data_IF_661564364453
#
_entry.id   IF_661564364453
#
_cell.length_a   1.000
_cell.length_b   1.000
_cell.length_c   1.000
_cell.angle_alpha   90.00
_cell.angle_beta   90.00
_cell.angle_gamma   90.00
#
_symmetry.space_group_name_H-M   'P 1'
#
loop_
_entity.id
_entity.type
_entity.pdbx_description
1 polymer ?
#
# COMPACT_ATOMS: atom_id res chain seq x y z
N UNK A 1 38.86 -27.88 -62.85
CA UNK A 1 37.56 -28.91 -61.88
C UNK A 1 37.71 -29.82 -60.66
N UNK A 2 38.05 -29.51 -59.80
CA UNK A 2 36.54 -30.09 -58.89
C UNK A 2 36.96 -31.56 -58.40
N UNK A 3 37.07 -31.35 -57.18
CA UNK A 3 36.75 -32.94 -55.73
C UNK A 3 37.87 -33.49 -56.03
N UNK A 4 38.12 -34.28 -54.88
CA UNK A 4 38.22 -34.41 -53.23
C UNK A 4 39.13 -35.05 -52.82
N UNK A 5 38.93 -34.63 -51.52
CA UNK A 5 38.75 -35.54 -49.79
C UNK A 5 39.68 -36.44 -49.58
N UNK A 6 40.06 -36.76 -48.12
CA UNK A 6 40.43 -35.73 -47.35
C UNK A 6 40.97 -36.77 -46.01
N UNK A 7 41.95 -36.60 -45.76
CA UNK A 7 42.74 -37.40 -44.60
C UNK A 7 42.54 -37.72 -43.85
N UNK A 8 42.37 -38.64 -42.29
CA UNK A 8 42.46 -39.37 -41.28
C UNK A 8 43.10 -38.38 -40.30
N UNK A 9 42.38 -38.40 -39.35
CA UNK A 9 43.02 -39.10 -38.00
C UNK A 9 42.69 -37.75 -36.52
N UNK A 10 42.62 -38.14 -36.00
CA UNK A 10 43.02 -38.42 -34.04
C UNK A 10 42.70 -36.69 -33.81
N UNK A 11 42.02 -36.16 -32.40
CA UNK A 11 41.73 -37.03 -31.14
C UNK A 11 41.23 -36.10 -30.21
N UNK A 12 40.52 -36.74 -29.17
CA UNK A 12 40.19 -35.27 -27.98
C UNK A 12 40.24 -34.45 -27.30
N UNK A 13 40.01 -33.36 -26.88
CA UNK A 13 39.92 -32.70 -25.87
C UNK A 13 38.91 -31.31 -25.79
N UNK A 14 37.87 -31.07 -25.34
CA UNK A 14 37.35 -29.64 -24.56
C UNK A 14 36.47 -29.87 -24.10
N UNK A 15 36.61 -29.32 -22.56
CA UNK A 15 35.18 -29.23 -21.45
C UNK A 15 34.26 -28.19 -22.10
N UNK A 16 33.11 -28.29 -21.52
CA UNK A 16 32.44 -26.71 -21.62
C UNK A 16 30.99 -26.84 -21.13
N UNK A 17 31.05 -26.38 -19.87
CA UNK A 17 30.00 -25.87 -18.78
C UNK A 17 28.80 -26.84 -18.94
N UNK A 18 28.09 -27.16 -17.63
CA UNK A 18 26.66 -27.39 -16.79
C UNK A 18 25.87 -26.24 -17.17
N UNK A 19 24.74 -26.34 -17.53
CA UNK A 19 24.22 -24.79 -17.28
C UNK A 19 23.33 -24.83 -15.85
N UNK A 20 23.95 -23.97 -14.91
CA UNK A 20 23.15 -23.44 -13.41
C UNK A 20 21.61 -23.32 -13.85
N UNK A 21 20.86 -23.89 -13.25
CA UNK A 21 19.44 -23.34 -13.06
C UNK A 21 19.48 -23.11 -12.12
N UNK A 22 19.04 -22.24 -11.42
CA UNK A 22 18.89 -21.28 -9.86
C UNK A 22 17.44 -19.96 -10.21
N UNK A 23 16.96 -19.70 -9.79
CA UNK A 23 16.30 -18.12 -9.40
C UNK A 23 14.86 -19.06 -9.17
N UNK A 24 14.11 -19.62 -10.10
CA UNK A 24 12.60 -19.92 -9.81
C UNK A 24 11.95 -19.90 -8.45
N UNK A 25 12.30 -21.05 -7.39
CA UNK A 25 12.22 -21.59 -6.45
C UNK A 25 11.56 -20.17 -5.44
N UNK A 26 12.88 -19.15 -5.23
CA UNK A 26 12.50 -17.90 -4.01
C UNK A 26 11.32 -17.19 -4.64
N UNK A 27 11.57 -16.91 -5.62
CA UNK A 27 10.30 -15.59 -6.14
C UNK A 27 9.26 -16.19 -6.08
N UNK A 28 8.72 -17.15 -6.25
CA UNK A 28 7.34 -17.84 -6.33
C UNK A 28 6.99 -18.12 -4.77
N UNK A 29 7.78 -18.23 -4.11
CA UNK A 29 7.51 -18.42 -2.70
C UNK A 29 7.38 -17.06 -1.53
N UNK A 30 8.08 -16.08 -1.79
CA UNK A 30 8.43 -14.72 -1.87
C UNK A 30 7.06 -14.00 -1.91
N UNK A 31 6.30 -14.41 -3.57
CA UNK A 31 5.18 -13.73 -3.89
C UNK A 31 4.50 -14.24 -3.02
N UNK A 32 3.93 -15.92 -2.84
CA UNK A 32 3.20 -16.49 -2.38
C UNK A 32 3.37 -15.87 -0.60
N UNK A 33 3.89 -15.56 0.02
CA UNK A 33 4.24 -15.37 1.48
C UNK A 33 3.58 -13.94 1.62
N UNK A 34 4.09 -12.86 0.25
CA UNK A 34 3.28 -11.46 0.25
C UNK A 34 1.82 -11.31 0.33
N UNK A 35 1.38 -12.83 -0.50
CA UNK A 35 -0.32 -12.59 -1.01
C UNK A 35 -0.92 -13.18 0.00
N UNK A 36 -0.21 -14.27 0.97
CA UNK A 36 -0.93 -14.48 2.38
C UNK A 36 -0.84 -13.34 3.82
N UNK A 37 0.14 -12.77 3.51
CA UNK A 37 -0.05 -11.55 4.12
C UNK A 37 -0.90 -10.61 4.22
N UNK A 38 -1.47 -10.40 2.86
CA UNK A 38 -2.29 -9.21 2.19
C UNK A 38 -3.92 -10.16 2.74
N UNK A 39 -3.86 -11.55 2.54
CA UNK A 39 -4.92 -12.34 2.71
C UNK A 39 -5.15 -12.03 4.43
N UNK A 40 -4.44 -12.03 5.39
CA UNK A 40 -4.87 -12.09 6.66
C UNK A 40 -4.83 -10.72 6.91
N UNK A 41 -4.04 -10.03 6.40
CA UNK A 41 -4.47 -8.47 7.15
C UNK A 41 -6.16 -8.48 6.52
N UNK A 42 -6.67 -8.59 5.17
CA UNK A 42 -8.32 -8.17 4.57
C UNK A 42 -8.97 -9.65 5.90
N UNK A 43 -8.64 -10.60 6.29
CA UNK A 43 -9.03 -11.38 7.44
C UNK A 43 -8.93 -10.79 8.74
N UNK A 44 -7.98 -9.99 9.12
CA UNK A 44 -8.36 -9.31 10.42
C UNK A 44 -8.81 -8.16 10.65
N UNK A 45 -9.25 -7.61 9.09
CA UNK A 45 -9.74 -5.89 9.27
C UNK A 45 -11.57 -6.63 9.41
N UNK A 46 -11.90 -7.48 8.82
CA UNK A 46 -13.37 -8.46 8.31
C UNK A 46 -13.64 -9.00 10.26
N UNK A 47 -12.75 -9.17 10.85
CA UNK A 47 -12.80 -9.12 12.27
C UNK A 47 -13.09 -8.30 12.86
N UNK A 48 -12.21 -7.03 12.84
CA UNK A 48 -12.59 -6.18 13.60
C UNK A 48 -13.46 -5.52 13.77
N UNK A 49 -14.20 -5.21 12.37
CA UNK A 49 -15.51 -4.65 11.81
C UNK A 49 -16.68 -6.04 12.77
N UNK A 50 -16.49 -6.98 13.15
CA UNK A 50 -17.34 -7.54 13.82
C UNK A 50 -17.22 -7.71 15.11
N UNK A 51 -16.48 -7.17 15.69
CA UNK A 51 -16.36 -7.17 17.02
C UNK A 51 -16.65 -5.68 17.53
N UNK A 52 -17.60 -5.58 18.71
CA UNK A 52 -18.35 -4.83 19.22
C UNK A 52 -17.63 -3.60 20.33
N UNK A 53 -16.44 -4.09 20.14
CA UNK A 53 -15.52 -3.15 21.05
C UNK A 53 -14.41 -2.42 19.81
N UNK A 54 -14.36 -2.58 19.43
CA UNK A 54 -13.28 -2.17 18.01
C UNK A 54 -14.05 -1.30 17.01
N UNK A 55 -15.28 -2.04 16.46
CA UNK A 55 -16.15 -2.22 14.99
C UNK A 55 -16.32 -0.35 15.07
N UNK A 56 -16.04 0.16 13.94
CA UNK A 56 -16.77 1.12 13.89
C UNK A 56 -17.60 1.31 13.25
N UNK A 57 -18.46 0.13 12.90
CA UNK A 57 -20.23 0.21 12.38
C UNK A 57 -21.17 0.42 13.52
N UNK A 58 -22.04 1.06 13.41
CA UNK A 58 -23.25 1.34 14.26
C UNK A 58 -23.58 0.05 14.62
N UNK A 59 -23.96 -0.71 15.31
CA UNK A 59 -24.32 -1.62 15.81
C UNK A 59 -25.77 -2.13 15.10
N UNK A 60 -26.58 -1.22 14.84
CA UNK A 60 -27.92 -1.60 13.63
C UNK A 60 -27.10 -2.26 12.66
N UNK A 61 -26.08 -2.07 11.80
CA UNK A 61 -25.35 -2.77 10.93
C UNK A 61 -24.39 -3.82 11.09
N UNK A 62 -23.79 -3.44 12.59
CA UNK A 62 -22.59 -4.91 12.20
C UNK A 62 -23.58 -5.86 12.90
N UNK A 63 -24.45 -6.00 12.95
CA UNK A 63 -25.51 -7.85 13.08
C UNK A 63 -25.51 -8.42 12.08
N UNK A 64 -25.49 -7.47 11.19
CA UNK A 64 -26.04 -8.60 9.65
C UNK A 64 -24.30 -8.17 8.91
N UNK A 65 -23.48 -7.45 9.34
CA UNK A 65 -22.14 -7.27 8.59
C UNK A 65 -21.43 -8.84 8.29
N UNK A 66 -20.81 -9.28 6.80
CA UNK A 66 -20.41 -10.50 6.87
C UNK A 66 -19.34 -9.84 6.74
N UNK A 67 -18.95 -8.99 5.30
CA UNK A 67 -17.25 -8.91 5.33
C UNK A 67 -16.97 -7.33 4.54
N UNK A 68 -15.91 -6.40 4.66
CA UNK A 68 -15.53 -5.50 3.92
C UNK A 68 -15.48 -6.05 2.17
N UNK A 69 -15.76 -5.15 1.42
CA UNK A 69 -15.25 -5.71 0.04
C UNK A 69 -14.10 -5.73 -0.01
N UNK A 70 -13.00 -6.03 -0.91
CA UNK A 70 -11.59 -5.89 -1.47
C UNK A 70 -11.15 -5.86 -2.60
N UNK A 71 -10.34 -5.69 -3.45
CA UNK A 71 -9.66 -5.85 -4.69
C UNK A 71 -8.97 -7.22 -4.01
N UNK A 72 -8.52 -8.34 -5.52
CA UNK A 72 -7.53 -9.34 -5.09
C UNK A 72 -6.78 -8.22 -5.00
N UNK A 73 -6.04 -9.58 -4.14
CA UNK A 73 -4.06 -9.32 -3.69
C UNK A 73 -3.55 -8.98 -4.92
N UNK A 74 -3.05 -8.01 -4.97
CA UNK A 74 -1.65 -7.70 -6.33
C UNK A 74 -0.36 -7.50 -5.59
N UNK A 75 0.71 -8.26 -5.79
CA UNK A 75 1.86 -7.66 -5.17
C UNK A 75 2.66 -6.18 -6.04
N UNK A 76 2.02 -6.22 -7.20
CA UNK A 76 2.44 -4.93 -8.02
C UNK A 76 2.12 -4.00 -7.27
N UNK A 77 1.17 -3.52 -6.55
CA UNK A 77 1.00 -2.61 -5.67
C UNK A 77 1.56 -2.58 -4.05
N UNK A 78 2.75 -2.93 -4.38
CA UNK A 78 3.85 -3.38 -2.88
C UNK A 78 5.36 -2.51 -3.49
N UNK A 79 5.23 -1.02 -3.31
CA UNK A 79 6.06 -0.35 -3.94
C UNK A 79 7.34 -0.31 -2.79
N UNK A 80 8.44 0.32 -3.38
CA UNK A 80 9.76 1.03 -2.49
C UNK A 80 9.59 2.38 -3.07
N UNK A 81 9.41 3.10 -2.08
CA UNK A 81 9.40 4.47 -2.05
C UNK A 81 10.84 5.12 -2.02
N UNK A 82 11.71 5.84 -2.43
CA UNK A 82 12.84 6.71 -1.81
C UNK A 82 12.06 7.93 -1.24
N UNK A 83 12.42 7.61 0.29
CA UNK A 83 11.74 8.00 0.94
C UNK A 83 12.79 9.91 1.74
N UNK A 84 11.89 10.89 0.70
CA UNK A 84 12.83 12.45 1.29
C UNK A 84 11.98 12.84 2.56
N UNK A 85 12.94 13.14 3.56
CA UNK A 85 12.47 13.52 4.58
C UNK A 85 12.05 15.34 4.95
N UNK A 86 11.41 16.00 5.39
CA UNK A 86 11.01 17.44 5.34
C UNK A 86 11.41 18.01 7.15
N UNK A 87 12.64 17.92 7.32
CA UNK A 87 12.52 18.49 9.00
C UNK A 87 12.17 19.68 9.40
N UNK A 88 12.34 20.85 7.86
CA UNK A 88 12.06 22.20 8.31
C UNK A 88 10.32 22.25 7.76
N UNK A 89 9.91 21.25 7.68
CA UNK A 89 8.13 21.39 7.28
C UNK A 89 7.45 21.98 8.41
N UNK A 90 6.82 23.00 8.13
CA UNK A 90 6.07 23.76 9.36
C UNK A 90 4.72 23.01 9.62
N UNK A 91 4.13 23.08 11.10
CA UNK A 91 3.10 22.38 10.70
C UNK A 91 1.71 22.91 10.26
N UNK A 92 0.58 22.06 10.26
CA UNK A 92 -0.27 22.85 9.47
C UNK A 92 -1.73 22.21 9.95
N UNK A 93 -2.95 22.77 10.04
CA UNK A 93 -4.06 22.19 10.17
C UNK A 93 -4.52 21.47 9.06
N UNK A 94 -4.86 20.26 9.51
CA UNK A 94 -5.64 19.43 8.07
C UNK A 94 -6.93 18.97 8.62
N UNK A 95 -8.11 19.86 7.38
CA UNK A 95 -9.42 20.08 7.73
C UNK A 95 -10.19 18.68 8.12
N UNK A 96 -10.70 18.23 8.21
CA UNK A 96 -11.82 16.73 8.36
C UNK A 96 -12.73 17.18 8.10
N UNK A 97 -13.20 16.08 8.18
CA UNK A 97 -15.39 15.55 7.61
C UNK A 97 -15.88 16.84 8.11
N UNK A 98 -15.71 17.52 9.39
CA UNK A 98 -16.39 18.06 10.13
C UNK A 98 -15.81 19.13 10.49
N UNK A 99 -16.01 20.11 11.74
CA UNK A 99 -15.76 21.18 11.66
C UNK A 99 -14.00 21.08 12.64
N UNK A 100 -13.85 20.21 13.01
CA UNK A 100 -12.49 19.56 13.50
C UNK A 100 -11.44 19.36 12.67
N UNK A 101 -10.32 20.00 13.37
CA UNK A 101 -9.06 19.73 12.78
C UNK A 101 -8.04 18.74 13.33
N UNK A 102 -7.06 18.62 12.76
CA UNK A 102 -5.98 17.98 13.64
C UNK A 102 -4.44 18.46 12.77
N UNK A 103 -3.60 18.90 14.11
CA UNK A 103 -2.10 19.40 13.30
C UNK A 103 -1.32 18.20 13.30
N UNK A 104 -0.85 18.79 11.73
CA UNK A 104 0.08 17.77 11.22
C UNK A 104 1.22 18.47 10.52
N UNK A 105 2.51 17.72 10.45
CA UNK A 105 3.30 17.91 9.83
C UNK A 105 3.44 17.20 8.40
N UNK A 106 4.07 17.91 7.20
CA UNK A 106 4.59 16.86 6.38
C UNK A 106 6.10 16.15 6.96
N UNK A 107 6.08 14.85 6.93
CA UNK A 107 6.94 14.26 7.74
C UNK A 107 8.42 14.05 6.68
N UNK A 108 7.64 13.60 5.39
CA UNK A 108 8.81 13.14 4.30
C UNK A 108 7.79 13.12 2.99
N UNK A 109 8.61 12.91 2.05
CA UNK A 109 7.53 12.43 0.60
C UNK A 109 8.40 11.55 0.01
N UNK A 110 7.27 10.66 -0.54
CA UNK A 110 7.40 9.20 -1.08
C UNK A 110 7.58 9.46 -1.88
N UNK A 111 8.83 9.06 -3.30
CA UNK A 111 9.18 8.94 -4.27
C UNK A 111 8.84 7.06 -5.21
N UNK A 112 8.05 7.38 -5.82
CA UNK A 112 7.85 5.84 -6.62
C UNK A 112 7.64 6.06 -8.02
N UNK A 113 7.55 4.42 -8.33
CA UNK A 113 6.73 4.32 -10.11
C UNK A 113 5.94 3.49 -9.88
N UNK A 114 4.50 3.47 -10.25
CA UNK A 114 3.27 2.95 -10.03
C UNK A 114 3.22 2.56 -11.48
N UNK A 115 2.44 2.20 -12.38
CA UNK A 115 1.82 1.51 -13.07
C UNK A 115 2.80 2.28 -14.70
N UNK A 116 3.93 1.91 -14.74
CA UNK A 116 4.85 3.02 -15.49
C UNK A 116 5.13 4.32 -15.17
N UNK A 117 4.30 5.18 -13.97
CA UNK A 117 4.83 6.63 -14.10
C UNK A 117 5.23 6.93 -12.43
N UNK A 118 6.35 7.55 -12.69
CA UNK A 118 6.10 8.15 -11.64
C UNK A 118 5.65 9.25 -10.81
N UNK A 119 5.18 8.99 -9.72
CA UNK A 119 4.14 9.46 -8.64
C UNK A 119 5.56 9.79 -7.01
N UNK A 120 4.72 10.77 -6.53
CA UNK A 120 5.18 11.18 -5.50
C UNK A 120 3.45 11.53 -4.51
N UNK A 121 3.59 11.28 -2.89
CA UNK A 121 2.91 11.48 -1.89
C UNK A 121 3.63 11.73 -0.79
N UNK A 122 2.53 13.00 -0.04
CA UNK A 122 3.48 13.17 1.03
C UNK A 122 2.77 12.38 2.18
N UNK A 123 4.08 11.76 3.40
CA UNK A 123 3.27 11.25 4.17
C UNK A 123 3.16 12.27 5.50
N UNK A 124 2.60 11.94 6.16
CA UNK A 124 2.14 13.35 7.80
C UNK A 124 2.69 11.89 8.12
N UNK A 125 2.41 13.23 9.98
CA UNK A 125 2.81 12.94 11.37
C UNK A 125 2.05 14.12 12.16
N UNK A 126 0.78 13.04 13.14
CA UNK A 126 0.26 13.75 13.89
C UNK A 126 0.58 14.66 14.96
N UNK A 127 0.58 15.61 15.23
CA UNK A 127 1.48 16.03 16.18
C UNK A 127 0.89 15.86 17.82
N UNK A 128 -0.62 15.79 17.66
CA UNK A 128 -1.16 15.31 18.79
C UNK A 128 -1.18 13.87 18.97
N UNK A 129 -0.05 13.01 18.25
CA UNK A 129 -0.16 11.44 18.29
C UNK A 129 1.25 11.46 19.34
N UNK A 130 2.30 12.21 19.07
CA UNK A 130 3.66 12.24 19.49
C UNK A 130 4.02 11.96 20.89
N UNK A 131 3.13 11.98 21.79
CA UNK A 131 2.98 11.63 23.03
C UNK A 131 2.40 10.46 24.01
N UNK A 132 2.05 9.60 22.81
CA UNK A 132 1.64 8.12 23.25
C UNK A 132 2.75 7.05 22.56
N UNK A 133 3.45 6.29 23.43
CA UNK A 133 4.23 5.86 22.93
C UNK A 133 3.80 4.80 22.20
N UNK A 134 2.38 4.13 21.55
CA UNK A 134 1.67 3.30 21.06
C UNK A 134 2.12 4.00 19.37
N UNK A 135 1.88 5.29 19.55
CA UNK A 135 2.27 6.24 18.06
C UNK A 135 3.38 7.23 18.11
N UNK A 136 4.38 6.65 18.37
CA UNK A 136 5.85 7.10 18.51
C UNK A 136 6.47 7.17 16.90
N UNK A 137 5.99 5.74 16.65
CA UNK A 137 6.56 5.71 15.06
C UNK A 137 5.32 6.00 14.16
N UNK A 138 4.03 6.38 14.31
CA UNK A 138 3.26 6.47 13.80
C UNK A 138 3.45 7.33 12.05
N UNK A 139 2.96 6.89 11.50
CA UNK A 139 2.83 7.54 9.82
C UNK A 139 1.44 7.93 9.13
N UNK A 140 0.89 9.10 8.95
CA UNK A 140 -0.59 8.73 7.97
C UNK A 140 -0.53 9.06 6.74
N UNK A 141 -0.66 8.32 5.99
CA UNK A 141 -0.74 8.25 4.57
C UNK A 141 -2.58 8.58 3.67
N UNK A 142 -3.11 9.48 3.72
CA UNK A 142 -3.91 9.48 2.45
C UNK A 142 -3.60 9.73 1.17
N UNK A 143 -4.63 9.13 0.52
CA UNK A 143 -4.29 9.62 -1.25
C UNK A 143 -5.79 9.07 -1.58
N UNK A 144 -5.63 9.87 -2.39
CA UNK A 144 -6.85 9.87 -3.93
C UNK A 144 -6.03 9.02 -4.81
N UNK A 145 -7.28 8.50 -5.98
CA UNK A 145 -6.49 7.49 -7.14
C UNK A 145 -7.69 7.73 -8.35
N UNK A 146 -7.45 7.09 -8.97
CA UNK A 146 -8.85 7.20 -10.29
C UNK A 146 -9.55 6.37 -10.09
N UNK A 147 -9.59 5.57 -9.11
CA UNK A 147 -11.05 4.73 -8.51
C UNK A 147 -11.79 5.40 -7.87
N UNK A 148 -12.15 6.21 -7.50
CA UNK A 148 -12.26 6.84 -6.13
C UNK A 148 -13.26 7.39 -6.52
N UNK A 149 -14.75 7.08 -6.18
CA UNK A 149 -16.09 7.19 -6.43
C UNK A 149 -16.88 6.05 -7.06
N UNK A 150 -16.01 5.56 -7.75
CA UNK A 150 -16.96 4.80 -8.67
C UNK A 150 -16.62 3.11 -8.46
N UNK A 151 -15.33 2.74 -7.86
CA UNK A 151 -14.58 1.53 -7.49
C UNK A 151 -14.48 1.46 -5.91
N UNK A 152 -14.08 2.68 -5.71
CA UNK A 152 -13.37 2.76 -4.00
C UNK A 152 -13.87 4.55 -3.23
N UNK A 153 -13.57 4.56 -2.39
CA UNK A 153 -14.37 5.91 -1.22
C UNK A 153 -14.11 7.17 -2.17
N UNK A 154 -15.19 7.83 -2.31
CA UNK A 154 -15.00 9.14 -3.23
C UNK A 154 -14.29 10.34 -2.49
N UNK A 155 -13.72 9.95 -1.04
CA UNK A 155 -13.29 10.58 0.15
C UNK A 155 -11.82 10.78 -0.04
N UNK A 156 -11.36 9.17 -0.52
CA UNK A 156 -9.79 8.79 -0.70
C UNK A 156 -10.01 7.93 0.35
N UNK A 157 -8.59 7.24 0.42
CA UNK A 157 -8.26 6.07 1.05
C UNK A 157 -7.30 6.33 2.36
N UNK A 158 -6.97 5.80 3.22
CA UNK A 158 -5.58 5.75 3.92
C UNK A 158 -4.85 4.47 4.38
N UNK A 159 -3.46 4.71 4.19
CA UNK A 159 -2.41 3.82 4.42
C UNK A 159 -1.68 4.16 5.94
N UNK A 160 -2.03 3.58 6.89
CA UNK A 160 -0.85 3.42 8.32
C UNK A 160 0.44 2.94 7.93
N UNK A 161 1.47 3.84 8.48
CA UNK A 161 2.42 3.74 8.13
C UNK A 161 3.67 3.89 9.25
N UNK A 162 4.71 3.00 9.50
CA UNK A 162 5.89 3.25 10.56
C UNK A 162 7.06 4.42 9.63
N UNK A 163 7.99 4.95 10.71
CA UNK A 163 9.52 5.42 10.44
C UNK A 163 10.17 4.14 10.06
N UNK A 164 10.93 4.28 8.74
CA UNK A 164 11.64 3.80 8.18
C UNK A 164 12.79 3.72 8.65
N UNK A 165 13.31 2.53 9.03
CA UNK A 165 15.30 2.72 9.40
C UNK A 165 15.87 3.33 8.33
N UNK A 166 15.50 3.82 7.23
CA UNK A 166 16.36 4.33 6.06
C UNK A 166 15.69 5.64 5.38
N UNK A 167 16.26 6.00 4.45
CA UNK A 167 15.79 6.35 2.93
C UNK A 167 14.87 5.37 1.73
N UNK A 168 14.53 4.68 2.76
CA UNK A 168 13.44 3.54 1.66
C UNK A 168 12.18 3.26 2.65
N UNK A 169 10.92 3.56 1.74
CA UNK A 169 9.94 3.54 2.45
C UNK A 169 8.59 2.35 1.91
N UNK A 170 8.67 1.27 2.34
CA UNK A 170 7.15 0.74 1.82
C UNK A 170 6.07 0.95 1.56
N UNK A 171 5.37 0.74 0.70
CA UNK A 171 3.65 1.60 0.64
C UNK A 171 3.48 0.04 0.03
N UNK A 172 2.36 -0.40 0.71
CA UNK A 172 1.42 -1.25 0.39
C UNK A 172 0.20 -0.81 -0.20
N UNK A 173 -0.40 -0.65 -0.93
CA UNK A 173 -1.92 -0.27 -1.14
C UNK A 173 -2.57 -1.33 -1.13
N UNK A 174 -2.21 -2.70 -0.73
CA UNK A 174 -3.13 -3.42 -0.75
C UNK A 174 -3.89 -3.76 0.70
N UNK A 175 -3.14 -2.75 1.72
CA UNK A 175 -3.41 -2.02 2.72
C UNK A 175 -4.43 -0.59 3.25
N UNK A 176 -4.73 -0.35 1.63
CA UNK A 176 -5.47 0.96 1.83
C UNK A 176 -6.48 0.91 2.44
N UNK A 177 -6.60 1.53 3.22
CA UNK A 177 -8.86 1.08 3.89
C UNK A 177 -9.75 2.74 3.73
N UNK A 178 -10.81 2.02 4.13
CA UNK A 178 -11.64 3.66 4.04
C UNK A 178 -11.78 4.23 5.46
N UNK A 179 -11.59 5.55 5.11
CA UNK A 179 -11.97 5.99 6.51
C UNK A 179 -13.06 6.03 7.66
N UNK A 180 -12.97 6.31 8.74
CA UNK A 180 -14.20 5.03 9.55
C UNK A 180 -15.50 5.91 9.50
N UNK A 181 -15.37 7.41 9.21
CA UNK A 181 -16.40 8.22 8.93
C UNK A 181 -17.65 8.05 7.55
N UNK A 182 -17.03 6.90 6.52
CA UNK A 182 -17.37 6.20 5.32
C UNK A 182 -18.61 5.55 6.40
N UNK A 183 -18.84 4.34 7.34
CA UNK A 183 -19.34 3.71 7.73
C UNK A 183 -20.10 4.13 9.11
N UNK A 184 -19.62 5.62 10.01
CA UNK A 184 -19.98 6.27 10.90
C UNK A 184 -19.92 7.51 10.95
N UNK A 185 -21.13 8.52 10.52
CA UNK A 185 -20.79 10.00 10.90
C UNK A 185 -20.59 10.26 11.50
N UNK A 186 -20.60 9.38 13.30
CA UNK A 186 -20.04 10.48 14.30
C UNK A 186 -18.39 10.23 14.25
N UNK A 187 -17.64 9.87 13.50
CA UNK A 187 -16.61 10.24 12.93
C UNK A 187 -15.73 11.80 12.44
N UNK A 188 -14.69 12.03 12.60
CA UNK A 188 -14.55 12.77 12.13
C UNK A 188 -12.66 12.66 11.54
N UNK A 189 -13.01 12.78 10.06
CA UNK A 189 -11.86 11.89 9.00
C UNK A 189 -11.19 12.83 8.55
N UNK A 190 -9.89 12.69 9.02
CA UNK A 190 -9.17 13.77 7.75
C UNK A 190 -9.16 13.98 6.09
N UNK A 191 -9.39 15.01 5.62
CA UNK A 191 -9.60 15.35 4.09
C UNK A 191 -8.26 14.96 3.80
N UNK A 192 -8.02 14.14 2.28
CA UNK A 192 -7.38 13.76 2.06
C UNK A 192 -7.10 15.23 0.93
N UNK A 193 -5.27 15.50 1.20
CA UNK A 193 -5.07 16.60 0.39
C UNK A 193 -5.19 16.39 -0.87
N UNK A 194 -4.73 17.48 -1.93
CA UNK A 194 -4.95 17.53 -3.69
C UNK A 194 -3.56 16.85 -3.99
N UNK A 195 -2.55 17.16 -3.15
CA UNK A 195 -1.36 16.56 -3.44
C UNK A 195 -1.06 15.40 -3.43
N UNK A 196 -1.82 14.83 -2.86
CA UNK A 196 -2.01 13.32 -2.48
C UNK A 196 -2.93 12.80 -3.25
N UNK A 197 -3.29 13.15 -4.98
CA UNK A 197 -3.81 12.34 -5.97
C UNK A 197 -2.55 12.02 -6.50
N UNK A 198 -3.36 10.38 -6.88
CA UNK A 198 -2.09 9.78 -7.71
C UNK A 198 -3.46 9.71 -9.18
N UNK A 199 -2.63 10.18 -10.43
CA UNK A 199 -3.41 9.77 -11.75
C UNK A 199 -2.80 8.86 -11.75
N UNK A 200 -3.61 7.57 -11.63
CA UNK A 200 -3.47 5.84 -12.10
C UNK A 200 -4.37 5.38 -11.15
N UNK A 201 -5.27 4.33 -11.37
CA UNK A 201 -6.21 3.24 -10.91
C UNK A 201 -5.15 2.67 -9.80
N UNK A 202 -5.60 2.86 -8.78
CA UNK A 202 -5.14 1.83 -7.83
C UNK A 202 -5.95 1.13 -7.08
N UNK A 203 -6.05 -0.26 -8.34
CA UNK A 203 -7.49 -1.27 -7.46
C UNK A 203 -6.31 -2.59 -6.90
N UNK A 204 -6.12 -2.11 -5.84
CA UNK A 204 -5.61 -2.51 -4.53
C UNK A 204 -6.15 -2.03 -3.81
N UNK A 205 -6.52 -2.82 -2.21
CA UNK A 205 -7.05 -2.54 -0.78
C UNK A 205 -8.20 -2.92 -0.78
N UNK A 206 -9.19 -1.76 -0.08
CA UNK A 206 -10.27 -1.89 0.11
C UNK A 206 -11.61 -1.08 -1.21
N UNK A 207 -12.56 -1.77 -1.26
CA UNK A 207 -13.42 -1.05 -2.31
C UNK A 207 -14.36 -0.33 -1.84
N UNK A 208 -14.97 0.40 -2.18
CA UNK A 208 -16.35 1.49 -1.79
C UNK A 208 -17.57 0.46 -1.20
N UNK A 209 -17.66 1.12 0.74
CA UNK A 209 -18.57 0.88 1.41
C UNK A 209 -19.79 1.45 0.79
N UNK A 210 -20.76 0.39 0.93
CA UNK A 210 -22.38 1.19 0.86
C UNK A 210 -23.14 0.94 1.94
N UNK A 211 -23.27 2.10 2.68
CA UNK A 211 -24.31 1.31 3.57
C UNK A 211 -25.79 1.39 2.94
N UNK A 212 -25.98 0.13 2.72
CA UNK A 212 -27.77 -0.02 2.51
C UNK A 212 -28.50 0.10 3.82
#
# INVERSE_FOLDING_TARGET
MKYAVLLLAIGLVACGRGKKYHDEEDTVTATSDLVAEILEYQKQQNENFKDPDSSPLPDKYRKDFESLDFFEPDTSYIVKARFERTPDAEPFLMPTTTDRQTQEVVYGIAHFSLNGKAHQLEVYQSLGLLGDEEFEDYLFLPFLDETNGEETYGGGRYIDLSIPDGDTLVIDFNRAYNPYCVYNKKFSCPLVPRQNYLRTEVRAGEKNFLME
#
